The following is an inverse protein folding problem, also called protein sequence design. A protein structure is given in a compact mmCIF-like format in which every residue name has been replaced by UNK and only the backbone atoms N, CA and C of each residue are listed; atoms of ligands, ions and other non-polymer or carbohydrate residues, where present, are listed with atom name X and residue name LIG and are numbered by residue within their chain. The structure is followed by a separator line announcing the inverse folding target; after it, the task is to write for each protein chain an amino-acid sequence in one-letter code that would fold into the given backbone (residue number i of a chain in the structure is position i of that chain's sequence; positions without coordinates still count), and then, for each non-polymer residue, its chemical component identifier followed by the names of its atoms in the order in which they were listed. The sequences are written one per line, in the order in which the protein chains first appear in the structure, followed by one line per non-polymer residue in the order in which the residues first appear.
data_IF_938280956688
#
_entry.id   IF_938280956688
#
_cell.length_a   1.000
_cell.length_b   1.000
_cell.length_c   1.000
_cell.angle_alpha   90.00
_cell.angle_beta   90.00
_cell.angle_gamma   90.00
#
_symmetry.space_group_name_H-M   'P 1'
#
loop_
_entity.id
_entity.type
_entity.pdbx_description
1 polymer ?
#
# COMPACT_ATOMS: atom_id res chain seq x y z
N UNK A 1 18.38 -31.84 10.19
CA UNK A 1 17.11 -30.93 9.73
C UNK A 1 17.96 -30.30 8.83
N UNK A 2 17.51 -29.97 7.58
CA UNK A 2 17.52 -28.38 6.65
C UNK A 2 16.37 -27.73 6.55
N UNK A 3 16.58 -26.29 6.29
CA UNK A 3 15.57 -25.94 6.02
C UNK A 3 15.71 -25.05 4.43
N UNK A 4 14.41 -25.15 3.37
CA UNK A 4 14.63 -24.83 2.60
C UNK A 4 13.68 -23.63 2.12
N UNK A 5 14.22 -22.46 1.96
CA UNK A 5 13.68 -21.34 0.90
C UNK A 5 14.51 -21.52 -0.54
N UNK A 6 13.25 -21.50 -1.54
CA UNK A 6 13.80 -22.03 -2.93
C UNK A 6 14.26 -20.79 -3.80
N UNK A 7 15.07 -20.51 -3.31
CA UNK A 7 16.21 -19.41 -4.19
C UNK A 7 17.01 -19.78 -4.67
N UNK A 8 17.43 -19.97 -6.02
CA UNK A 8 18.37 -20.13 -6.95
C UNK A 8 19.48 -19.27 -6.78
N UNK A 9 20.63 -20.00 -5.72
CA UNK A 9 21.63 -19.04 -5.29
C UNK A 9 22.04 -19.20 -6.46
N UNK A 10 23.39 -18.37 -7.21
CA UNK A 10 24.42 -18.76 -7.71
C UNK A 10 25.48 -17.57 -7.24
N UNK A 11 26.32 -18.41 -6.68
CA UNK A 11 27.16 -17.94 -5.60
C UNK A 11 28.95 -18.09 -6.64
N UNK A 12 28.51 -16.83 -7.10
CA UNK A 12 29.83 -16.53 -8.47
C UNK A 12 29.20 -17.39 -9.65
N UNK A 13 29.52 -16.54 -10.96
CA UNK A 13 29.41 -17.67 -12.38
C UNK A 13 30.97 -18.01 -12.17
N UNK A 14 31.78 -19.06 -12.04
CA UNK A 14 32.45 -19.55 -12.44
C UNK A 14 32.46 -19.80 -13.81
N UNK A 15 32.99 -19.14 -14.94
CA UNK A 15 33.41 -19.81 -16.35
C UNK A 15 34.05 -20.55 -16.11
N UNK A 16 33.08 -21.67 -16.48
CA UNK A 16 33.29 -23.06 -16.55
C UNK A 16 33.74 -23.47 -18.63
N UNK A 17 34.60 -23.66 -19.02
CA UNK A 17 34.62 -23.99 -20.66
C UNK A 17 33.58 -25.10 -20.42
N UNK A 18 32.90 -25.83 -21.38
CA UNK A 18 32.49 -26.82 -21.58
C UNK A 18 33.52 -27.92 -21.77
N UNK A 19 34.33 -27.69 -21.80
CA UNK A 19 35.93 -29.38 -22.10
C UNK A 19 36.05 -29.21 -20.57
N UNK A 20 35.51 -28.40 -19.84
CA UNK A 20 35.99 -28.56 -18.29
C UNK A 20 34.79 -29.27 -17.32
N UNK A 21 33.52 -29.47 -17.82
CA UNK A 21 32.63 -30.59 -17.47
C UNK A 21 32.91 -32.05 -17.94
N UNK A 22 34.24 -32.61 -19.01
CA UNK A 22 34.59 -33.38 -19.29
C UNK A 22 35.55 -34.43 -18.28
N UNK A 23 35.94 -33.50 -17.33
CA UNK A 23 36.83 -33.74 -16.93
C UNK A 23 36.99 -33.78 -15.14
N UNK A 24 35.53 -33.18 -14.46
CA UNK A 24 35.40 -33.92 -13.59
C UNK A 24 34.86 -34.83 -12.92
N UNK A 25 35.99 -35.73 -12.13
CA UNK A 25 35.34 -37.39 -11.99
C UNK A 25 34.13 -37.30 -11.30
N UNK A 26 33.12 -37.56 -11.55
CA UNK A 26 31.37 -38.29 -11.42
C UNK A 26 31.73 -38.66 -9.90
N UNK A 27 33.05 -38.97 -9.30
CA UNK A 27 33.18 -39.87 -7.89
C UNK A 27 32.92 -38.32 -7.19
N UNK A 28 33.83 -37.33 -7.17
CA UNK A 28 33.21 -35.98 -6.64
C UNK A 28 31.54 -35.67 -6.19
N UNK A 29 30.43 -35.91 -7.05
CA UNK A 29 29.35 -36.03 -6.93
C UNK A 29 28.41 -37.27 -5.74
N UNK A 30 29.17 -38.32 -6.16
CA UNK A 30 29.06 -39.31 -5.35
C UNK A 30 28.44 -39.54 -3.97
N UNK A 31 28.96 -38.51 -3.05
CA UNK A 31 28.98 -38.14 -1.88
C UNK A 31 28.16 -36.96 -1.23
N UNK A 32 27.85 -35.85 -1.88
CA UNK A 32 26.65 -35.27 -1.74
C UNK A 32 24.88 -35.06 -2.19
N UNK A 33 23.96 -36.07 -1.68
CA UNK A 33 22.99 -36.70 -2.19
C UNK A 33 22.07 -35.66 -2.41
N UNK A 34 22.76 -33.91 -2.50
CA UNK A 34 21.44 -32.90 -3.08
C UNK A 34 22.83 -31.56 -4.09
N UNK A 35 23.57 -32.38 -4.24
CA UNK A 35 24.10 -31.09 -5.21
C UNK A 35 24.01 -31.83 -6.31
N UNK A 36 23.26 -31.11 -7.29
CA UNK A 36 22.63 -31.20 -8.94
C UNK A 36 23.73 -30.68 -9.75
N UNK A 37 24.60 -29.96 -8.93
CA UNK A 37 25.65 -29.61 -9.35
C UNK A 37 26.37 -28.34 -8.56
N UNK A 38 27.37 -27.88 -8.15
CA UNK A 38 28.36 -27.23 -7.65
C UNK A 38 27.78 -25.07 -7.69
N UNK A 39 26.36 -25.63 -8.76
CA UNK A 39 25.83 -23.89 -8.85
C UNK A 39 25.03 -23.68 -7.98
N UNK A 40 24.20 -24.94 -7.55
CA UNK A 40 23.14 -24.99 -6.79
C UNK A 40 23.08 -25.52 -5.12
N UNK A 41 23.28 -24.36 -4.20
CA UNK A 41 23.40 -24.25 -2.58
C UNK A 41 22.07 -24.05 -2.11
N UNK A 42 21.82 -24.80 -1.49
CA UNK A 42 20.77 -24.08 -0.68
C UNK A 42 21.35 -23.33 0.36
N UNK A 43 20.40 -22.32 0.75
CA UNK A 43 20.57 -21.13 1.25
C UNK A 43 20.58 -21.85 3.28
N UNK A 44 21.42 -21.29 4.09
CA UNK A 44 21.56 -22.26 5.30
C UNK A 44 20.30 -21.39 6.55
N UNK A 45 20.11 -20.12 5.64
CA UNK A 45 19.48 -19.36 5.99
C UNK A 45 18.50 -18.91 5.33
N UNK A 46 17.07 -18.19 6.19
CA UNK A 46 16.13 -18.02 5.11
C UNK A 46 16.39 -16.81 4.22
N UNK A 47 17.09 -15.70 4.43
CA UNK A 47 17.56 -14.68 4.05
C UNK A 47 16.82 -13.05 3.90
N UNK A 48 15.93 -12.33 3.38
CA UNK A 48 15.47 -11.18 3.37
C UNK A 48 13.98 -12.19 3.48
N UNK A 49 12.76 -12.26 4.39
CA UNK A 49 11.49 -12.03 4.09
C UNK A 49 10.65 -11.12 4.31
N UNK A 50 9.92 -11.06 2.90
CA UNK A 50 8.85 -9.61 3.22
C UNK A 50 7.50 -10.25 3.65
N UNK A 51 6.59 -9.12 3.98
CA UNK A 51 5.34 -9.38 4.28
C UNK A 51 4.52 -9.42 2.63
N UNK A 52 3.78 -10.17 2.86
CA UNK A 52 2.70 -10.70 1.73
C UNK A 52 3.58 -11.99 0.80
N UNK A 53 4.48 -12.00 0.84
CA UNK A 53 5.06 -13.49 0.86
C UNK A 53 4.32 -14.96 1.27
N UNK A 54 4.73 -15.90 0.13
CA UNK A 54 4.30 -17.11 1.11
C UNK A 54 5.77 -17.84 1.48
N UNK A 55 6.18 -17.93 2.67
CA UNK A 55 6.95 -18.71 3.70
C UNK A 55 7.07 -20.36 2.79
N UNK A 56 7.93 -20.90 2.24
CA UNK A 56 8.12 -22.24 2.09
C UNK A 56 8.97 -22.48 2.61
N UNK A 57 9.37 -23.87 3.14
CA UNK A 57 10.09 -24.20 3.44
C UNK A 57 10.47 -26.53 3.77
N UNK A 58 11.28 -26.62 3.40
CA UNK A 58 11.40 -27.75 3.42
C UNK A 58 12.58 -28.53 4.64
N UNK A 59 11.63 -29.04 5.34
CA UNK A 59 12.31 -29.70 6.54
C UNK A 59 12.14 -31.62 6.02
N UNK A 60 13.28 -31.59 6.29
CA UNK A 60 14.34 -33.01 6.03
C UNK A 60 14.81 -33.64 7.66
N UNK A 61 14.23 -35.12 7.47
CA UNK A 61 15.28 -35.12 8.99
C UNK A 61 15.66 -36.65 8.62
N UNK A 62 16.98 -36.72 8.87
CA UNK A 62 17.90 -38.28 8.78
C UNK A 62 17.77 -38.48 10.04
N UNK A 63 17.59 -40.43 9.66
CA UNK A 63 18.31 -41.00 10.63
C UNK A 63 19.92 -41.73 10.26
N UNK A 64 20.40 -40.87 11.22
CA UNK A 64 22.13 -40.94 11.49
C UNK A 64 22.31 -42.23 12.28
N UNK A 65 21.15 -42.46 12.91
CA UNK A 65 21.42 -43.76 13.76
C UNK A 65 21.72 -45.06 12.99
N UNK A 66 22.36 -46.05 13.62
CA UNK A 66 22.67 -47.71 12.69
C UNK A 66 21.67 -48.32 13.05
N UNK A 67 20.55 -48.13 13.86
CA UNK A 67 19.57 -49.12 13.94
C UNK A 67 18.00 -48.61 13.51
N UNK A 68 17.52 -48.98 13.12
CA UNK A 68 16.04 -48.45 13.05
C UNK A 68 14.96 -47.74 14.58
N UNK A 69 14.85 -46.63 13.86
CA UNK A 69 14.18 -45.90 15.22
C UNK A 69 12.46 -46.57 14.79
N UNK A 70 11.42 -46.65 15.39
CA UNK A 70 9.76 -46.87 15.68
C UNK A 70 9.41 -45.32 15.73
N UNK A 71 7.85 -45.12 15.45
CA UNK A 71 6.98 -44.23 15.14
C UNK A 71 7.52 -42.75 15.29
N UNK A 72 8.67 -42.16 14.35
CA UNK A 72 8.76 -41.45 13.94
C UNK A 72 8.23 -40.31 13.84
N UNK A 73 7.80 -39.28 14.56
CA UNK A 73 7.01 -38.42 13.85
C UNK A 73 7.38 -36.74 14.04
N UNK A 74 7.17 -36.30 12.66
CA UNK A 74 7.61 -34.64 12.39
C UNK A 74 6.29 -33.83 12.29
N UNK A 75 6.66 -33.17 12.81
CA UNK A 75 5.73 -31.84 13.08
C UNK A 75 6.64 -30.40 12.70
N UNK A 76 5.48 -29.38 12.34
CA UNK A 76 5.86 -28.11 12.10
C UNK A 76 5.13 -27.35 12.50
N UNK A 77 5.69 -25.72 13.39
CA UNK A 77 4.50 -25.04 13.77
C UNK A 77 5.23 -23.90 13.77
N UNK A 78 4.32 -22.88 12.99
CA UNK A 78 4.49 -21.17 13.12
C UNK A 78 4.22 -20.55 14.18
N UNK A 79 5.33 -19.81 15.05
CA UNK A 79 4.29 -19.08 15.91
C UNK A 79 4.71 -17.59 14.93
N UNK A 80 3.74 -16.93 15.00
CA UNK A 80 3.63 -15.55 14.78
C UNK A 80 3.49 -14.48 15.31
N UNK A 81 3.73 -12.89 15.39
CA UNK A 81 3.41 -12.15 16.27
C UNK A 81 1.91 -12.27 17.11
N UNK A 82 1.11 -12.09 16.05
CA UNK A 82 -0.17 -12.61 16.34
C UNK A 82 -0.89 -13.83 16.77
N UNK A 83 -0.23 -14.72 16.41
CA UNK A 83 -0.68 -16.17 16.56
C UNK A 83 0.09 -17.28 16.68
N UNK A 84 -0.42 -18.67 16.81
CA UNK A 84 0.49 -19.65 16.20
C UNK A 84 -0.64 -20.42 14.95
N UNK A 85 0.45 -20.88 13.70
CA UNK A 85 -0.51 -21.73 12.64
C UNK A 85 0.42 -23.26 12.84
N UNK A 86 -0.30 -24.21 13.29
CA UNK A 86 0.34 -25.68 12.96
C UNK A 86 0.13 -25.88 11.20
N UNK A 87 1.59 -26.34 10.96
CA UNK A 87 1.67 -26.02 9.36
C UNK A 87 1.35 -27.86 8.86
N UNK A 88 1.10 -28.23 7.73
CA UNK A 88 0.94 -29.17 7.18
C UNK A 88 1.54 -29.92 6.15
N UNK A 89 2.28 -30.62 5.61
CA UNK A 89 2.64 -30.78 4.71
C UNK A 89 1.74 -30.78 3.05
N UNK A 90 2.12 -29.57 2.63
CA UNK A 90 1.72 -28.89 1.31
C UNK A 90 1.18 -30.33 0.03
N UNK A 91 2.05 -31.40 0.00
CA UNK A 91 1.98 -31.89 -1.04
C UNK A 91 0.96 -32.97 -0.58
N UNK A 92 0.28 -33.33 0.44
CA UNK A 92 -1.05 -33.90 1.06
C UNK A 92 -2.37 -33.00 0.03
N UNK A 93 -2.23 -31.62 0.13
CA UNK A 93 -3.23 -30.94 0.03
C UNK A 93 -3.09 -30.38 -1.93
N UNK A 94 -1.95 -31.20 -2.73
CA UNK A 94 -1.65 -31.58 -3.86
C UNK A 94 -2.22 -33.07 -4.40
N UNK A 95 -2.71 -33.80 -3.36
CA UNK A 95 -2.61 -35.31 -3.77
C UNK A 95 -1.77 -35.78 -4.30
N UNK A 96 -0.46 -35.53 -4.06
CA UNK A 96 1.09 -35.88 -4.21
C UNK A 96 1.46 -37.11 -2.94
N UNK A 97 2.04 -37.80 -3.33
CA UNK A 97 2.46 -39.13 -2.26
C UNK A 97 3.39 -38.88 -1.17
N UNK A 98 2.35 -38.36 -0.11
CA UNK A 98 3.69 -37.89 1.26
C UNK A 98 4.36 -39.10 2.34
N UNK A 99 5.42 -39.54 2.33
CA UNK A 99 5.83 -40.58 3.33
C UNK A 99 4.47 -40.47 4.30
N UNK A 100 5.04 -41.61 4.94
CA UNK A 100 3.95 -41.85 6.46
C UNK A 100 4.42 -41.23 7.73
N UNK A 101 3.29 -40.06 8.09
CA UNK A 101 4.21 -39.55 9.19
C UNK A 101 2.77 -39.74 10.15
N UNK A 102 3.52 -40.45 11.43
CA UNK A 102 4.82 -40.57 12.08
C UNK A 102 4.81 -41.94 11.27
N UNK A 103 5.78 -42.67 10.80
CA UNK A 103 6.83 -43.20 10.35
C UNK A 103 6.54 -44.91 11.39
N UNK A 104 6.38 -45.76 11.04
CA UNK A 104 5.95 -46.88 11.83
C UNK A 104 7.81 -47.47 12.16
N UNK A 105 8.14 -47.44 10.55
CA UNK A 105 9.61 -48.18 10.76
C UNK A 105 10.64 -46.89 10.35
N UNK A 106 11.46 -46.84 10.36
CA UNK A 106 12.40 -46.07 10.60
C UNK A 106 13.82 -46.29 10.35
N UNK A 107 14.05 -46.55 8.99
CA UNK A 107 15.61 -47.37 8.88
C UNK A 107 16.76 -46.73 8.73
N UNK A 108 18.17 -47.23 8.76
CA UNK A 108 19.10 -46.38 8.85
C UNK A 108 19.32 -45.25 7.38
N UNK A 109 19.89 -44.04 7.65
CA UNK A 109 19.76 -43.29 6.13
C UNK A 109 18.62 -43.08 5.78
N UNK A 110 17.52 -43.70 6.40
CA UNK A 110 16.48 -43.07 5.74
C UNK A 110 16.25 -41.92 6.10
N UNK A 111 15.48 -40.86 4.99
CA UNK A 111 14.72 -39.72 5.43
C UNK A 111 13.15 -39.71 5.67
N UNK A 112 12.81 -38.70 6.34
CA UNK A 112 11.54 -38.23 6.33
C UNK A 112 11.55 -36.65 6.33
N UNK A 113 10.60 -36.31 5.48
CA UNK A 113 10.89 -35.18 4.50
C UNK A 113 9.26 -34.18 4.56
N UNK A 114 8.93 -33.51 4.79
CA UNK A 114 8.02 -32.04 4.93
C UNK A 114 8.10 -30.65 4.28
N UNK A 115 7.34 -30.48 3.13
CA UNK A 115 6.98 -29.73 2.46
C UNK A 115 5.80 -28.45 3.50
N UNK A 116 6.38 -27.45 3.82
CA UNK A 116 5.34 -26.85 4.67
C UNK A 116 5.53 -25.30 3.88
N UNK A 117 3.98 -24.46 3.83
CA UNK A 117 3.87 -23.37 3.37
C UNK A 117 3.03 -22.31 4.41
N UNK A 118 3.27 -21.15 4.22
CA UNK A 118 2.38 -20.15 4.75
C UNK A 118 2.65 -19.03 4.30
N UNK A 119 1.18 -18.17 4.03
CA UNK A 119 1.46 -16.46 3.70
C UNK A 119 1.63 -15.91 4.97
N UNK A 120 2.47 -15.31 4.93
CA UNK A 120 3.40 -14.09 5.88
C UNK A 120 2.39 -12.57 5.97
N UNK A 121 1.18 -12.73 6.98
CA UNK A 121 0.75 -11.37 6.54
C UNK A 121 0.71 -10.51 8.62
N UNK A 122 1.96 -10.90 9.55
CA UNK A 122 2.27 -10.09 10.56
C UNK A 122 3.42 -9.82 10.11
N UNK A 123 4.06 -8.54 10.68
CA UNK A 123 5.20 -8.38 10.55
C UNK A 123 6.28 -8.34 11.45
N UNK A 124 7.06 -8.52 12.17
CA UNK A 124 8.08 -8.62 12.96
C UNK A 124 8.50 -10.10 13.11
N UNK A 125 9.11 -10.50 14.10
CA UNK A 125 9.54 -11.92 14.36
C UNK A 125 8.62 -13.44 14.31
N UNK A 126 9.48 -14.08 13.50
CA UNK A 126 8.68 -15.16 13.10
C UNK A 126 9.56 -16.34 13.49
N UNK A 127 8.90 -17.68 14.38
CA UNK A 127 10.00 -18.73 14.82
C UNK A 127 8.76 -20.43 14.14
N UNK A 128 10.01 -20.30 13.42
CA UNK A 128 9.47 -22.20 13.15
C UNK A 128 9.83 -23.34 14.03
N UNK A 129 9.20 -23.94 14.76
CA UNK A 129 9.37 -24.62 15.48
C UNK A 129 8.90 -26.15 15.16
N UNK A 130 10.24 -27.33 14.84
CA UNK A 130 9.76 -28.22 14.36
C UNK A 130 10.26 -29.12 15.44
N UNK A 131 9.80 -30.16 15.55
CA UNK A 131 9.29 -31.08 16.37
C UNK A 131 9.38 -32.63 15.90
N UNK A 132 10.63 -33.44 16.62
CA UNK A 132 10.97 -34.77 15.91
C UNK A 132 10.07 -35.97 17.27
N UNK A 133 9.58 -36.85 17.16
CA UNK A 133 9.27 -38.08 18.25
C UNK A 133 9.48 -38.71 17.86
N UNK A 134 10.50 -39.88 18.24
CA UNK A 134 10.61 -41.32 18.11
C UNK A 134 10.68 -42.00 19.13
N UNK A 135 10.64 -43.47 19.37
CA UNK A 135 10.71 -44.43 19.93
C UNK A 135 12.12 -45.56 19.74
N UNK A 136 13.07 -45.11 20.80
CA UNK A 136 14.14 -45.67 20.59
C UNK A 136 14.12 -47.22 20.47
N UNK A 137 13.85 -48.34 20.10
CA UNK A 137 14.25 -49.98 20.08
C UNK A 137 15.00 -50.33 20.93
N UNK A 138 16.27 -49.97 21.35
CA UNK A 138 16.90 -50.17 22.18
C UNK A 138 16.63 -50.16 23.87
N UNK A 139 15.52 -48.96 24.11
CA UNK A 139 15.09 -48.80 25.18
C UNK A 139 13.85 -48.61 25.46
N UNK A 140 12.70 -49.12 24.17
CA UNK A 140 11.49 -48.29 24.35
C UNK A 140 11.18 -47.05 24.85
N UNK A 141 11.81 -46.18 25.15
CA UNK A 141 11.76 -45.00 25.66
C UNK A 141 11.36 -44.27 24.00
N UNK A 142 10.04 -43.36 24.68
CA UNK A 142 9.86 -42.24 23.12
C UNK A 142 10.73 -40.90 23.82
N UNK A 143 11.37 -40.70 22.55
CA UNK A 143 12.16 -39.16 22.99
C UNK A 143 11.78 -38.33 21.72
N UNK A 144 12.04 -36.81 22.26
CA UNK A 144 11.77 -35.63 21.85
C UNK A 144 13.05 -34.79 21.25
N UNK A 145 12.73 -34.65 19.94
CA UNK A 145 13.55 -33.06 19.45
C UNK A 145 13.13 -32.22 19.08
N UNK A 146 13.25 -30.98 19.49
CA UNK A 146 13.08 -29.64 19.04
C UNK A 146 14.12 -28.83 18.32
N UNK A 147 13.82 -28.02 17.07
CA UNK A 147 14.21 -27.16 16.63
C UNK A 147 13.74 -26.28 16.72
N UNK A 148 14.08 -24.43 16.58
CA UNK A 148 13.52 -23.22 16.84
C UNK A 148 15.08 -22.70 15.44
N UNK A 149 13.76 -22.06 14.65
CA UNK A 149 14.36 -21.06 13.42
C UNK A 149 13.66 -20.01 13.69
N UNK A 150 14.43 -18.91 13.81
CA UNK A 150 13.98 -17.25 13.91
C UNK A 150 14.48 -16.80 12.45
N UNK A 151 13.22 -16.02 11.93
CA UNK A 151 13.29 -14.98 11.04
C UNK A 151 12.73 -13.31 11.60
N UNK A 152 12.81 -12.37 10.69
CA UNK A 152 11.96 -11.48 10.60
C UNK A 152 11.54 -11.32 9.17
N UNK A 153 10.02 -10.69 9.61
CA UNK A 153 9.42 -10.23 8.22
C UNK A 153 8.93 -8.90 8.49
N UNK A 154 9.87 -8.21 7.28
CA UNK A 154 9.75 -6.49 6.89
C UNK A 154 8.74 -6.32 6.19
N UNK A 155 7.66 -5.02 5.84
CA UNK A 155 7.46 -4.46 4.82
C UNK A 155 8.32 -4.40 3.94
N UNK A 156 7.98 -4.93 2.51
CA UNK A 156 8.81 -4.36 1.22
C UNK A 156 8.58 -3.09 0.59
N UNK A 157 7.61 -2.27 0.72
CA UNK A 157 6.94 -1.18 0.48
C UNK A 157 6.26 -0.27 2.23
N UNK A 158 7.23 0.76 1.99
CA UNK A 158 6.32 1.90 2.68
C UNK A 158 5.15 2.57 2.01
N UNK A 159 4.13 2.62 2.42
CA UNK A 159 2.78 2.85 1.75
C UNK A 159 2.63 4.42 2.46
N UNK A 160 2.05 5.82 1.70
CA UNK A 160 1.21 7.13 2.74
C UNK A 160 0.60 7.24 1.71
N UNK A 161 -0.36 7.88 2.22
CA UNK A 161 -1.57 8.23 1.63
C UNK A 161 -2.22 9.16 1.56
N UNK A 162 -2.42 10.42 0.90
CA UNK A 162 -3.05 11.57 0.80
C UNK A 162 -4.92 11.65 0.01
N UNK A 163 -5.99 12.06 1.34
CA UNK A 163 -6.98 12.23 0.62
C UNK A 163 -7.09 13.80 0.56
N UNK A 164 -7.77 13.96 -0.66
CA UNK A 164 -8.29 15.91 -1.20
C UNK A 164 -9.69 15.56 -1.65
N UNK A 165 -10.27 16.35 -1.42
CA UNK A 165 -11.84 16.66 -1.87
C UNK A 165 -11.62 18.07 -2.61
N UNK A 166 -12.51 17.41 -3.95
CA UNK A 166 -12.32 18.39 -4.91
C UNK A 166 -13.72 18.33 -5.85
N UNK A 167 -14.44 19.33 -5.80
CA UNK A 167 -15.45 20.00 -5.85
C UNK A 167 -16.56 18.79 -5.89
N UNK A 168 -17.24 18.01 -4.82
CA UNK A 168 -17.51 16.47 -4.69
C UNK A 168 -16.80 15.70 -4.79
N UNK A 169 -16.05 14.96 -5.39
CA UNK A 169 -15.19 14.02 -5.89
C UNK A 169 -14.13 13.86 -4.73
N UNK A 170 -13.58 12.72 -4.29
CA UNK A 170 -12.97 12.42 -3.45
C UNK A 170 -11.55 11.90 -4.55
N UNK A 171 -10.24 12.09 -4.12
CA UNK A 171 -8.92 12.13 -4.65
C UNK A 171 -8.16 11.48 -4.06
N UNK A 172 -8.05 10.25 -3.89
CA UNK A 172 -6.92 9.19 -2.95
C UNK A 172 -5.16 9.67 -3.89
N UNK A 173 -4.59 9.96 -3.34
CA UNK A 173 -2.84 10.06 -3.34
C UNK A 173 -2.49 8.86 -2.81
N UNK A 174 -1.38 7.92 -3.35
CA UNK A 174 -0.79 6.88 -2.24
C UNK A 174 0.42 7.00 -3.23
N UNK A 175 1.73 7.07 -2.44
CA UNK A 175 3.38 7.07 -2.59
C UNK A 175 3.28 5.56 -2.29
N UNK A 176 4.12 4.83 -3.02
CA UNK A 176 4.25 3.56 -2.96
C UNK A 176 5.98 3.61 -2.88
N UNK A 177 7.09 3.51 -1.92
CA UNK A 177 8.51 3.74 -1.84
C UNK A 177 8.73 2.09 -1.19
N UNK A 178 10.16 1.69 -2.42
CA UNK A 178 10.69 0.43 -1.93
C UNK A 178 11.97 0.70 -1.39
N UNK A 179 11.41 -0.21 0.07
CA UNK A 179 12.13 -0.42 1.22
C UNK A 179 13.18 -1.28 1.67
N UNK A 180 13.24 -2.69 0.38
CA UNK A 180 13.96 -3.43 0.07
C UNK A 180 15.19 -2.70 -0.83
N UNK A 181 16.34 -3.86 -0.60
CA UNK A 181 17.83 -3.40 -0.86
C UNK A 181 18.26 -4.07 -2.46
N UNK A 182 16.45 -4.63 -3.01
CA UNK A 182 16.86 -4.83 -4.46
C UNK A 182 15.48 -4.40 -5.41
N UNK A 183 15.99 -4.49 -6.56
CA UNK A 183 14.70 -3.70 -7.42
C UNK A 183 13.47 -4.63 -7.16
N UNK A 184 12.19 -4.26 -7.08
CA UNK A 184 11.00 -5.01 -7.27
C UNK A 184 10.42 -4.58 -8.18
N UNK A 185 9.48 -5.61 -8.77
CA UNK A 185 8.48 -5.39 -9.67
C UNK A 185 7.23 -5.60 -9.05
N UNK A 186 6.39 -4.31 -9.74
CA UNK A 186 4.83 -4.40 -9.22
C UNK A 186 3.90 -4.80 -10.44
N UNK A 187 3.40 -5.58 -10.23
CA UNK A 187 2.68 -6.86 -11.32
C UNK A 187 1.00 -5.75 -11.69
N UNK A 188 0.86 -5.33 -10.69
CA UNK A 188 -0.80 -5.22 -10.10
C UNK A 188 -1.30 -4.49 -9.11
N UNK A 189 -1.44 -3.08 -9.32
CA UNK A 189 -1.67 -1.95 -7.85
C UNK A 189 -3.22 -1.64 -8.30
N UNK A 190 -3.67 -2.30 -7.39
CA UNK A 190 -5.47 -2.15 -7.78
C UNK A 190 -5.99 -1.54 -6.32
N UNK A 191 -6.81 -0.19 -6.35
CA UNK A 191 -7.73 0.34 -5.56
C UNK A 191 -8.95 -0.29 -5.65
N UNK A 192 -9.06 -1.37 -3.68
CA UNK A 192 -10.06 -1.79 -3.67
C UNK A 192 -11.34 -0.62 -2.63
N UNK A 193 -11.99 -0.13 -3.44
CA UNK A 193 -12.88 0.70 -3.02
C UNK A 193 -14.09 0.23 -1.81
N UNK A 194 -14.51 0.61 -0.68
CA UNK A 194 -15.28 0.41 0.17
C UNK A 194 -16.21 0.17 -0.30
N UNK A 195 -17.91 -0.34 -0.29
CA UNK A 195 -19.02 -0.75 -0.89
C UNK A 195 -20.15 0.53 -1.37
N UNK A 196 -19.68 1.75 -1.04
CA UNK A 196 -20.24 2.74 -1.07
C UNK A 196 -19.83 3.54 -2.43
N UNK A 197 -18.46 3.19 -3.26
CA UNK A 197 -18.06 3.99 -3.98
C UNK A 197 -17.04 3.40 -4.67
N UNK A 198 -16.71 3.84 -5.73
CA UNK A 198 -15.89 3.34 -7.26
C UNK A 198 -14.92 4.09 -7.02
N UNK A 199 -13.58 3.13 -7.70
CA UNK A 199 -12.32 3.94 -8.01
C UNK A 199 -12.09 3.96 -8.94
N UNK A 200 -11.32 5.29 -9.76
CA UNK A 200 -10.81 4.86 -11.01
C UNK A 200 -9.43 5.48 -10.86
N UNK A 201 -8.13 4.74 -11.33
CA UNK A 201 -7.14 5.21 -11.23
C UNK A 201 -7.12 6.46 -12.34
N UNK A 202 -6.30 7.52 -12.24
CA UNK A 202 -5.82 8.64 -12.96
C UNK A 202 -4.69 8.34 -13.60
N UNK A 203 -4.43 8.11 -14.99
CA UNK A 203 -3.25 7.98 -15.67
C UNK A 203 -2.63 9.49 -15.51
N UNK A 204 -1.51 9.39 -14.86
CA UNK A 204 -0.50 10.61 -14.76
C UNK A 204 0.30 10.57 -16.40
N UNK A 205 0.48 9.60 -16.19
CA UNK A 205 0.99 9.14 -17.88
C UNK A 205 1.48 10.01 -19.12
N UNK A 206 0.59 11.21 -18.97
CA UNK A 206 0.92 12.59 -19.84
C UNK A 206 1.27 13.09 -19.79
N UNK A 207 2.37 13.20 -18.56
CA UNK A 207 3.30 14.34 -17.87
C UNK A 207 4.57 14.10 -17.24
N UNK A 208 4.89 12.82 -17.32
CA UNK A 208 6.35 12.22 -16.65
C UNK A 208 6.97 11.21 -17.68
N UNK A 209 6.11 10.52 -17.64
CA UNK A 209 6.89 9.03 -18.81
C UNK A 209 7.39 8.91 -19.78
N UNK A 210 6.78 10.13 -21.05
CA UNK A 210 7.42 9.97 -22.28
C UNK A 210 9.11 9.55 -22.49
N UNK A 211 9.56 9.98 -21.77
CA UNK A 211 11.14 10.58 -21.90
C UNK A 211 11.89 9.09 -21.54
N UNK A 212 11.96 8.31 -20.41
CA UNK A 212 12.52 7.16 -20.39
C UNK A 212 12.64 5.46 -21.08
N UNK A 213 11.24 5.83 -21.85
CA UNK A 213 11.04 4.30 -22.63
C UNK A 213 11.43 4.49 -23.87
N UNK A 214 11.52 5.59 -24.63
CA UNK A 214 12.33 5.92 -25.53
C UNK A 214 14.09 5.90 -25.98
N UNK A 215 14.70 5.72 -24.66
CA UNK A 215 15.79 5.79 -24.79
C UNK A 215 16.54 4.06 -24.36
N UNK A 216 15.52 3.14 -24.42
CA UNK A 216 16.16 2.05 -24.24
C UNK A 216 15.57 1.20 -25.20
N UNK A 217 15.32 1.52 -26.02
CA UNK A 217 14.68 0.56 -27.78
C UNK A 217 15.59 1.68 -28.89
N UNK A 218 16.36 2.65 -28.08
CA UNK A 218 17.38 3.22 -29.38
C UNK A 218 18.89 2.53 -29.35
N UNK A 219 18.97 1.66 -27.71
CA UNK A 219 20.20 1.00 -27.67
C UNK A 219 20.19 -0.69 -27.98
N UNK A 220 19.68 -0.59 -28.52
CA UNK A 220 19.43 -2.11 -28.89
C UNK A 220 19.27 -2.73 -30.77
N UNK A 221 19.37 -1.50 -31.50
CA UNK A 221 18.73 -0.99 -32.42
C UNK A 221 20.25 -0.79 -33.46
N UNK A 222 21.30 -1.36 -33.02
CA UNK A 222 22.31 -0.52 -33.75
C UNK A 222 23.36 -1.82 -33.53
N UNK A 223 23.08 -3.03 -34.51
CA UNK A 223 24.16 -3.34 -35.24
C UNK A 223 23.92 -4.91 -36.27
N UNK A 224 23.59 -4.59 -37.51
CA UNK A 224 23.71 -5.59 -38.82
C UNK A 224 23.82 -5.01 -39.82
N UNK A 225 24.53 -4.40 -40.50
CA UNK A 225 25.25 -4.28 -42.12
C UNK A 225 24.75 -5.06 -43.08
N UNK A 226 23.97 -5.01 -44.19
CA UNK A 226 23.85 -5.54 -45.33
C UNK A 226 23.49 -6.53 -46.04
N UNK A 227 22.54 -6.73 -47.52
CA UNK A 227 22.68 -7.55 -47.77
C UNK A 227 21.14 -7.39 -48.69
N UNK A 228 21.18 -7.03 -50.01
CA UNK A 228 20.31 -7.13 -51.25
C UNK A 228 19.64 -8.24 -52.10
N UNK A 229 18.14 -8.53 -52.56
CA UNK A 229 17.90 -9.22 -52.81
C UNK A 229 16.10 -9.25 -52.95
N UNK A 230 15.62 -8.11 -53.97
CA UNK A 230 14.50 -8.59 -54.82
C UNK A 230 13.35 -9.21 -54.50
N UNK A 231 11.88 -9.05 -54.42
CA UNK A 231 10.77 -9.17 -55.01
C UNK A 231 10.13 -10.72 -55.32
N UNK A 232 8.83 -11.11 -54.98
CA UNK A 232 7.89 -11.02 -55.70
C UNK A 232 6.57 -11.34 -55.08
N UNK A 233 5.48 -9.99 -55.68
CA UNK A 233 4.38 -10.27 -55.20
C UNK A 233 3.56 -11.43 -55.30
N UNK A 234 2.47 -12.04 -54.72
CA UNK A 234 1.26 -12.93 -55.10
C UNK A 234 0.11 -12.38 -54.10
N UNK A 235 -0.89 -12.05 -54.68
CA UNK A 235 -2.19 -11.62 -54.18
C UNK A 235 -3.24 -12.91 -53.92
N UNK A 236 -3.62 -12.96 -52.57
CA UNK A 236 -5.70 -13.40 -53.05
C UNK A 236 -5.78 -13.53 -51.53
N UNK A 237 -6.87 -13.18 -51.59
CA UNK A 237 -8.65 -12.69 -51.29
C UNK A 237 -9.22 -14.24 -50.41
N UNK A 238 -10.01 -13.36 -49.79
CA UNK A 238 -11.34 -12.81 -48.54
C UNK A 238 -11.62 -14.52 -48.36
N UNK A 239 -11.69 -14.47 -46.81
CA UNK A 239 -13.34 -14.84 -46.33
C UNK A 239 -13.61 -14.35 -44.76
N UNK A 240 -14.68 -13.89 -45.24
CA UNK A 240 -15.19 -13.23 -44.12
C UNK A 240 -15.88 -14.22 -43.02
N UNK A 241 -15.45 -14.12 -41.68
CA UNK A 241 -15.86 -14.50 -40.26
C UNK A 241 -16.44 -13.55 -39.01
N UNK A 242 -17.14 -13.14 -39.08
CA UNK A 242 -17.42 -12.30 -38.24
C UNK A 242 -17.44 -13.11 -36.75
N UNK A 243 -16.51 -13.06 -36.24
CA UNK A 243 -16.34 -13.71 -34.74
C UNK A 243 -16.21 -12.46 -33.45
N UNK A 244 -16.87 -12.24 -32.72
CA UNK A 244 -17.20 -11.22 -31.42
C UNK A 244 -15.33 -10.85 -31.55
N UNK A 245 -15.57 -9.19 -31.30
CA UNK A 245 -14.19 -8.66 -30.35
C UNK A 245 -14.27 -8.84 -29.44
N UNK A 246 -13.66 -9.85 -28.76
CA UNK A 246 -13.39 -9.85 -27.36
C UNK A 246 -12.36 -8.59 -27.16
N UNK A 247 -12.58 -7.43 -26.41
CA UNK A 247 -11.60 -6.47 -26.13
C UNK A 247 -10.01 -7.30 -25.89
N UNK A 248 -9.40 -7.25 -26.22
CA UNK A 248 -8.18 -7.49 -25.91
C UNK A 248 -7.98 -6.49 -24.74
N UNK A 249 -7.46 -7.43 -23.37
CA UNK A 249 -7.17 -6.63 -22.16
C UNK A 249 -6.13 -6.08 -22.53
N UNK A 250 -5.60 -4.56 -22.08
CA UNK A 250 -4.39 -3.45 -22.13
C UNK A 250 -4.48 -4.13 -21.07
N UNK A 251 -2.90 -4.69 -21.22
CA UNK A 251 -1.53 -5.58 -19.97
C UNK A 251 -1.78 -3.97 -19.31
N UNK A 252 -2.41 -4.94 -17.88
CA UNK A 252 -1.85 -3.52 -16.85
C UNK A 252 -0.75 -3.07 -16.32
N UNK A 253 -0.18 -1.93 -16.05
CA UNK A 253 1.08 -1.26 -16.14
C UNK A 253 2.12 -1.72 -15.42
N UNK A 254 2.73 -2.53 -15.76
CA UNK A 254 3.83 -3.09 -14.65
C UNK A 254 5.05 -1.73 -14.10
N UNK A 255 5.38 -1.91 -13.24
CA UNK A 255 6.36 -1.01 -13.12
C UNK A 255 7.72 -1.61 -12.38
N UNK A 256 9.08 -1.12 -12.08
CA UNK A 256 10.06 -0.98 -11.90
C UNK A 256 10.43 -0.04 -10.77
N UNK A 257 10.28 -0.87 -9.79
CA UNK A 257 11.08 -0.14 -8.54
C UNK A 257 12.52 -0.07 -8.16
N UNK A 258 13.31 0.64 -8.22
CA UNK A 258 14.79 0.40 -7.33
C UNK A 258 14.37 0.51 -5.96
N UNK A 259 15.44 -0.09 -4.81
CA UNK A 259 15.75 0.79 -4.20
C UNK A 259 15.52 1.97 -3.58
N UNK A 260 14.32 2.65 -2.57
CA UNK A 260 14.04 3.67 -2.09
C UNK A 260 13.53 4.46 -3.58
N UNK A 261 13.37 4.18 -4.52
CA UNK A 261 12.17 4.52 -5.08
C UNK A 261 10.48 5.01 -5.15
N UNK A 262 10.13 5.91 -5.00
CA UNK A 262 8.67 6.09 -4.92
C UNK A 262 8.15 5.91 -6.57
N UNK A 263 6.83 5.24 -6.31
CA UNK A 263 6.06 5.12 -7.26
C UNK A 263 4.77 6.56 -6.84
N UNK A 264 4.18 7.17 -7.34
CA UNK A 264 3.36 8.17 -7.32
C UNK A 264 1.64 7.22 -8.01
N UNK A 265 0.68 7.31 -7.65
CA UNK A 265 -0.50 7.05 -7.95
C UNK A 265 -1.80 8.07 -7.70
N UNK A 266 -2.72 8.43 -7.94
CA UNK A 266 -3.69 9.07 -7.98
C UNK A 266 -5.00 8.28 -8.64
N UNK A 267 -5.67 8.40 -7.16
CA UNK A 267 -6.96 7.48 -7.37
C UNK A 267 -8.09 8.54 -7.54
N UNK A 268 -9.41 8.31 -8.33
CA UNK A 268 -10.76 9.23 -8.01
C UNK A 268 -11.64 8.17 -7.76
N UNK A 269 -12.64 8.72 -6.56
CA UNK A 269 -13.34 7.85 -5.51
C UNK A 269 -14.37 8.54 -6.30
N UNK A 270 -15.16 8.05 -6.89
CA UNK A 270 -16.53 8.84 -7.03
C UNK A 270 -17.81 7.94 -6.00
N UNK A 271 -18.76 8.22 -5.72
CA UNK A 271 -20.21 7.60 -4.75
C UNK A 271 -20.85 6.89 -5.85
N UNK A 272 -21.15 5.93 -5.52
CA UNK A 272 -22.02 4.98 -6.10
C UNK A 272 -23.62 4.94 -6.46
N UNK A 273 -24.17 5.48 -7.65
CA UNK A 273 -25.37 6.22 -7.77
C UNK A 273 -26.28 4.91 -6.91
N UNK A 274 -27.51 5.86 -5.48
CA UNK A 274 -28.08 5.16 -4.59
C UNK A 274 -27.63 4.81 -3.64
N UNK A 275 -25.90 5.25 -3.78
CA UNK A 275 -25.59 5.10 -1.75
C UNK A 275 -25.17 6.48 -1.21
N UNK A 276 -25.57 7.68 -1.53
CA UNK A 276 -25.36 8.83 -1.16
C UNK A 276 -25.27 9.05 0.36
N UNK A 277 -26.43 8.76 0.86
CA UNK A 277 -26.26 8.84 2.28
C UNK A 277 -25.60 8.03 2.97
N UNK A 278 -25.45 6.47 2.99
CA UNK A 278 -24.13 5.66 3.30
C UNK A 278 -22.68 6.22 2.87
N UNK A 279 -23.17 6.62 1.88
CA UNK A 279 -21.42 7.57 1.39
C UNK A 279 -21.23 8.71 2.36
N UNK A 280 -21.75 9.28 2.61
CA UNK A 280 -21.93 10.64 3.41
C UNK A 280 -21.34 10.57 5.01
N UNK A 281 -21.87 8.87 5.24
CA UNK A 281 -21.54 8.63 6.75
C UNK A 281 -20.01 7.72 6.99
N UNK A 282 -19.61 7.29 5.54
CA UNK A 282 -18.69 6.07 5.43
C UNK A 282 -17.55 7.62 5.87
N UNK A 283 -16.51 6.95 6.66
CA UNK A 283 -14.99 7.75 6.66
C UNK A 283 -14.19 6.50 5.67
N UNK A 284 -13.88 5.08 5.95
CA UNK A 284 -13.58 3.92 5.11
C UNK A 284 -13.75 4.58 3.63
N UNK A 285 -12.15 5.05 2.90
CA UNK A 285 -13.12 4.80 1.23
C UNK A 285 -12.60 4.08 0.40
N UNK A 286 -11.65 2.89 1.24
CA UNK A 286 -11.05 1.70 0.44
C UNK A 286 -9.63 1.03 1.29
N UNK A 287 -8.93 0.26 0.55
CA UNK A 287 -7.68 -0.23 0.48
C UNK A 287 -6.90 -0.62 -0.47
N UNK A 288 -5.87 -0.21 -1.00
CA UNK A 288 -5.04 -0.62 -1.92
C UNK A 288 -4.29 -1.90 -1.91
N UNK A 289 -4.58 -2.92 -2.84
CA UNK A 289 -3.74 -3.69 -3.36
C UNK A 289 -2.63 -3.94 -3.87
N UNK A 290 -1.94 -4.42 -3.21
CA UNK A 290 -0.50 -4.24 -4.06
C UNK A 290 -0.03 -6.12 -4.58
N UNK A 291 0.36 -6.53 -5.86
CA UNK A 291 1.01 -7.48 -6.46
C UNK A 291 2.12 -7.33 -6.61
N UNK A 292 3.44 -7.69 -5.99
CA UNK A 292 4.23 -7.66 -6.69
C UNK A 292 5.85 -8.86 -6.41
N UNK A 293 6.82 -8.89 -7.22
CA UNK A 293 7.26 -10.15 -7.33
C UNK A 293 9.04 -9.36 -6.95
N UNK A 294 9.84 -10.09 -6.21
CA UNK A 294 11.22 -9.87 -6.42
C UNK A 294 11.91 -9.90 -7.73
N UNK A 295 13.06 -9.28 -7.40
CA UNK A 295 14.06 -9.49 -8.78
C UNK A 295 14.38 -11.29 -9.45
N UNK A 296 13.98 -12.20 -7.97
CA UNK A 296 14.60 -13.79 -8.08
C UNK A 296 13.08 -14.10 -8.87
N UNK A 297 11.71 -13.38 -8.92
CA UNK A 297 10.43 -14.08 -9.43
C UNK A 297 9.50 -14.42 -8.41
N UNK A 298 9.54 -14.00 -6.81
CA UNK A 298 8.84 -14.71 -5.88
C UNK A 298 8.03 -13.58 -5.51
N UNK A 299 6.54 -13.83 -6.08
CA UNK A 299 5.36 -13.40 -6.12
C UNK A 299 5.43 -12.79 -4.08
N UNK A 300 4.32 -11.62 -4.04
CA UNK A 300 3.63 -11.15 -2.89
C UNK A 300 2.38 -10.40 -3.21
N UNK A 301 1.77 -10.20 -1.71
CA UNK A 301 0.22 -9.44 -1.94
C UNK A 301 0.24 -8.83 -0.52
N UNK A 302 0.04 -7.69 -1.17
CA UNK A 302 0.11 -6.95 0.51
C UNK A 302 -1.20 -6.07 0.38
N UNK A 303 -1.92 -6.12 1.29
CA UNK A 303 -3.27 -5.46 1.26
C UNK A 303 -3.17 -4.00 2.15
N UNK A 304 -3.12 -2.28 2.01
CA UNK A 304 -2.72 -1.42 2.69
C UNK A 304 -3.84 -1.37 3.75
N UNK A 305 -3.08 -0.26 4.84
CA UNK A 305 -4.39 -0.12 5.49
C UNK A 305 -5.68 0.68 4.86
N UNK A 306 -6.71 1.13 5.72
CA UNK A 306 -7.38 1.45 5.25
C UNK A 306 -7.19 2.38 5.25
N UNK A 307 -7.78 3.44 3.99
CA UNK A 307 -7.35 5.04 3.46
C UNK A 307 -9.00 6.12 4.22
N UNK A 308 -8.94 5.91 4.82
CA UNK A 308 -9.91 7.15 5.92
C UNK A 308 -9.65 8.27 5.73
N UNK A 309 -11.08 9.15 4.93
CA UNK A 309 -11.30 10.47 4.76
C UNK A 309 -11.35 11.24 6.71
N UNK A 310 -11.34 12.15 6.45
CA UNK A 310 -11.77 12.85 7.47
C UNK A 310 -13.02 13.20 6.99
N UNK A 311 -14.21 13.14 7.36
CA UNK A 311 -15.78 13.68 7.34
C UNK A 311 -15.83 15.24 7.91
N UNK A 312 -15.84 16.19 6.94
CA UNK A 312 -16.79 17.47 7.13
C UNK A 312 -17.17 16.99 8.49
N UNK A 313 -17.10 17.94 9.21
CA UNK A 313 -17.36 17.97 10.89
C UNK A 313 -18.42 19.02 10.41
N UNK A 314 -20.03 18.48 10.45
CA UNK A 314 -21.48 19.13 10.13
C UNK A 314 -21.08 20.31 11.41
N UNK A 315 -20.36 21.62 11.30
CA UNK A 315 -20.22 22.91 12.12
C UNK A 315 -21.23 22.58 12.31
N UNK A 316 -22.15 22.84 13.91
CA UNK A 316 -23.42 23.31 14.49
C UNK A 316 -23.69 24.63 14.53
N UNK A 317 -22.57 25.48 13.90
CA UNK A 317 -22.83 27.06 13.28
C UNK A 317 -21.50 26.90 12.05
N UNK A 318 -22.95 27.76 11.28
CA UNK A 318 -22.08 28.06 9.98
C UNK A 318 -21.71 29.49 9.71
N UNK A 319 -20.60 30.40 9.56
CA UNK A 319 -20.23 31.91 9.53
C UNK A 319 -19.60 32.58 8.58
N UNK A 320 -20.45 32.75 7.61
CA UNK A 320 -19.91 33.38 6.27
C UNK A 320 -20.05 34.81 6.08
N UNK A 321 -19.10 35.57 5.33
CA UNK A 321 -18.95 37.26 5.16
C UNK A 321 -19.08 37.28 3.64
N UNK A 322 -20.16 37.92 3.52
CA UNK A 322 -20.59 38.33 2.36
C UNK A 322 -20.30 40.15 1.95
N UNK A 323 -20.50 40.73 0.35
CA UNK A 323 -20.42 41.76 0.31
C UNK A 323 -18.87 43.06 0.39
N UNK A 324 -17.80 42.04 0.73
CA UNK A 324 -16.18 42.39 1.04
C UNK A 324 -16.41 42.77 -0.81
N UNK A 325 -15.99 43.73 -0.95
CA UNK A 325 -15.04 44.54 -2.19
C UNK A 325 -14.02 43.20 -2.71
N UNK A 326 -13.58 42.89 -3.93
CA UNK A 326 -12.19 42.15 -4.35
C UNK A 326 -10.77 42.78 -3.89
N UNK A 327 -11.04 44.28 -4.10
CA UNK A 327 -10.20 45.07 -3.56
C UNK A 327 -10.65 46.38 -2.85
N UNK A 328 -9.23 46.30 -1.69
CA UNK A 328 -9.86 47.38 -0.39
C UNK A 328 -8.71 48.15 -0.48
N UNK A 329 -9.02 49.27 -0.10
CA UNK A 329 -8.04 50.51 -0.37
C UNK A 329 -7.88 50.85 1.39
N UNK A 330 -6.11 50.73 1.29
CA UNK A 330 -5.66 51.15 2.76
C UNK A 330 -6.66 52.49 3.31
N UNK A 331 -6.57 51.78 4.65
CA UNK A 331 -7.28 53.17 5.75
C UNK A 331 -8.73 53.37 5.26
N UNK A 332 -9.44 53.26 4.35
CA UNK A 332 -11.35 53.27 3.76
C UNK A 332 -11.89 51.65 4.74
N UNK A 333 -12.45 52.35 5.12
CA UNK A 333 -13.39 51.29 5.82
C UNK A 333 -14.56 50.69 5.05
N UNK A 334 -15.05 49.39 5.08
CA UNK A 334 -15.94 48.80 4.55
C UNK A 334 -17.02 48.27 5.36
N UNK A 335 -18.05 48.19 4.23
CA UNK A 335 -18.85 47.14 5.52
C UNK A 335 -18.86 46.07 4.49
N UNK A 336 -19.31 44.89 5.30
CA UNK A 336 -19.38 43.62 5.09
C UNK A 336 -20.16 42.96 5.92
N UNK A 337 -21.38 42.07 5.28
CA UNK A 337 -22.54 41.16 6.04
C UNK A 337 -21.99 39.47 6.71
N UNK A 338 -22.15 39.86 7.81
CA UNK A 338 -22.12 38.38 8.47
C UNK A 338 -23.17 37.62 8.25
N UNK A 339 -23.37 36.36 7.93
CA UNK A 339 -24.15 35.55 7.85
C UNK A 339 -24.11 34.53 9.00
N UNK A 340 -24.97 34.52 9.97
CA UNK A 340 -24.70 33.01 10.78
C UNK A 340 -25.30 32.17 10.68
N UNK A 341 -25.29 31.12 10.31
CA UNK A 341 -26.17 30.29 10.19
C UNK A 341 -26.30 28.56 11.41
N UNK A 342 -27.36 28.61 12.03
CA UNK A 342 -27.46 27.07 13.07
C UNK A 342 -28.50 26.36 12.32
N UNK A 343 -27.63 25.19 12.06
CA UNK A 343 -27.22 24.17 11.62
C UNK A 343 -27.67 23.13 12.30
N UNK A 344 -28.12 23.27 13.34
CA UNK A 344 -28.83 22.30 14.38
C UNK A 344 -30.51 22.25 14.29
N UNK A 345 -30.71 20.87 15.01
CA UNK A 345 -32.97 20.88 15.20
C UNK A 345 -33.11 21.76 16.13
N UNK A 346 -32.28 22.56 16.53
CA UNK A 346 -32.36 23.44 17.98
C UNK A 346 -32.13 24.80 18.01
N UNK A 347 -33.22 25.69 18.58
CA UNK A 347 -33.26 27.15 18.31
C UNK A 347 -31.28 27.67 19.29
N UNK A 348 -30.84 28.44 19.24
CA UNK A 348 -29.41 29.01 19.45
C UNK A 348 -29.28 30.18 20.12
N UNK A 349 -28.71 30.74 20.95
CA UNK A 349 -28.88 32.02 21.46
C UNK A 349 -27.07 32.51 21.12
N UNK A 350 -26.98 33.02 20.00
CA UNK A 350 -26.20 33.29 19.02
C UNK A 350 -25.50 34.98 19.52
N UNK A 351 -24.41 35.29 20.01
CA UNK A 351 -23.13 36.32 19.68
C UNK A 351 -22.33 36.25 18.84
N UNK A 352 -21.95 36.88 18.21
CA UNK A 352 -20.69 37.34 17.35
C UNK A 352 -19.61 37.71 18.19
N UNK A 353 -18.54 37.45 18.16
CA UNK A 353 -17.35 38.31 18.90
C UNK A 353 -16.08 38.38 17.48
N UNK A 354 -15.37 39.10 18.36
CA UNK A 354 -14.58 39.77 17.61
C UNK A 354 -13.12 40.08 18.36
N UNK A 355 -12.15 38.76 18.01
CA UNK A 355 -11.17 38.48 18.60
C UNK A 355 -10.06 39.46 18.11
N UNK A 356 -9.79 40.97 17.94
CA UNK A 356 -8.54 41.65 17.50
C UNK A 356 -7.04 40.90 17.46
N UNK A 357 -6.76 40.95 18.82
CA UNK A 357 -6.07 40.10 18.69
C UNK A 357 -5.24 39.19 18.27
N UNK A 358 -6.48 38.26 17.69
CA UNK A 358 -6.43 37.33 15.94
C UNK A 358 -5.83 37.94 14.78
N UNK A 359 -6.92 39.26 15.02
CA UNK A 359 -7.26 40.03 12.93
C UNK A 359 -5.56 40.68 13.33
N UNK A 360 -5.08 40.36 11.55
CA UNK A 360 -3.91 40.88 10.96
C UNK A 360 -3.77 41.89 10.08
N UNK A 361 -3.84 42.91 9.70
CA UNK A 361 -4.00 43.76 8.62
C UNK A 361 -5.51 43.96 8.54
N UNK A 362 -6.55 43.02 8.92
CA UNK A 362 -7.76 44.13 9.01
C UNK A 362 -8.57 43.88 10.62
N UNK A 363 -9.38 45.13 10.06
CA UNK A 363 -10.22 45.13 12.25
C UNK A 363 -11.06 45.22 12.04
N UNK A 364 -11.77 45.08 13.00
CA UNK A 364 -13.13 45.75 13.09
C UNK A 364 -13.49 46.93 13.67
N UNK A 365 -13.81 47.85 13.21
CA UNK A 365 -13.39 49.26 13.82
C UNK A 365 -14.23 49.59 15.33
N UNK A 366 -15.43 49.55 15.37
CA UNK A 366 -16.36 49.45 16.99
C UNK A 366 -16.71 48.70 17.62
N UNK A 367 -17.06 46.98 17.29
CA UNK A 367 -17.35 46.35 18.46
C UNK A 367 -16.52 45.20 18.84
N UNK A 368 -16.64 44.86 20.02
CA UNK A 368 -15.73 43.49 20.46
C UNK A 368 -16.49 42.75 20.35
N UNK A 369 -18.30 42.46 19.92
CA UNK A 369 -19.22 41.56 20.08
C UNK A 369 -20.56 42.45 19.25
N UNK A 370 -20.83 41.05 18.70
CA UNK A 370 -23.13 41.30 18.32
C UNK A 370 -23.39 40.62 18.91
N UNK A 371 -24.62 41.06 19.42
CA UNK A 371 -25.34 40.08 19.70
C UNK A 371 -26.57 39.87 18.67
N UNK A 372 -26.62 38.48 18.25
CA UNK A 372 -27.59 38.02 17.28
C UNK A 372 -28.63 37.59 17.85
N UNK A 373 -28.81 37.38 19.28
CA UNK A 373 -30.15 36.87 19.55
C UNK A 373 -30.80 35.51 19.44
N UNK A 374 -31.91 34.91 19.53
CA UNK A 374 -32.47 33.89 19.05
C UNK A 374 -32.27 33.38 17.58
N UNK A 375 -31.40 32.29 17.08
CA UNK A 375 -31.40 31.83 15.95
C UNK A 375 -31.83 30.36 15.49
N UNK A 376 -33.09 30.54 14.98
CA UNK A 376 -34.20 28.97 15.15
C UNK A 376 -33.58 27.94 14.50
N UNK A 377 -33.78 26.82 14.52
CA UNK A 377 -33.24 25.80 14.19
C UNK A 377 -32.91 25.63 12.33
N UNK A 378 -31.99 25.53 12.05
CA UNK A 378 -31.70 25.74 10.41
C UNK A 378 -31.88 26.93 9.61
N UNK A 379 -31.72 27.96 10.42
CA UNK A 379 -32.30 29.61 10.52
C UNK A 379 -31.12 29.84 10.50
N UNK A 380 -31.30 31.22 9.53
CA UNK A 380 -29.87 32.13 9.31
C UNK A 380 -30.36 33.72 10.13
N UNK A 381 -28.88 34.18 10.86
CA UNK A 381 -29.02 35.91 11.11
C UNK A 381 -28.33 36.36 10.24
N UNK A 382 -28.09 37.94 9.53
CA UNK A 382 -27.25 38.43 9.27
C UNK A 382 -27.24 39.63 9.79
N UNK A 383 -25.46 39.86 10.37
CA UNK A 383 -25.50 41.33 10.69
C UNK A 383 -24.35 42.54 9.85
N UNK A 384 -24.35 43.52 9.88
CA UNK A 384 -23.56 43.75 9.04
C UNK A 384 -22.20 44.60 9.93
N UNK A 385 -20.94 44.50 9.43
CA UNK A 385 -20.28 44.75 10.62
C UNK A 385 -19.23 45.61 9.49
N UNK A 386 -18.25 47.11 10.09
CA UNK A 386 -17.67 48.01 9.16
C UNK A 386 -16.30 47.19 9.71
N UNK A 387 -15.47 46.90 8.67
CA UNK A 387 -14.02 46.68 8.78
C UNK A 387 -13.02 47.73 8.18
N UNK A 388 -11.67 48.15 8.48
CA UNK A 388 -11.40 48.78 8.53
C UNK A 388 -9.42 48.58 8.18
N UNK A 389 -9.24 47.81 6.69
CA UNK A 389 -7.99 47.62 5.98
C UNK A 389 -6.63 48.72 6.85
N UNK A 390 -5.68 48.06 7.57
CA UNK A 390 -4.67 48.51 8.16
C UNK A 390 -3.32 48.42 7.51
N UNK A 391 -2.99 47.39 6.78
CA UNK A 391 -2.07 47.01 6.33
C UNK A 391 -2.29 46.59 4.81
N UNK A 392 -1.16 46.71 3.47
CA UNK A 392 -1.28 46.84 1.98
C UNK A 392 -0.78 45.42 1.80
N UNK A 393 -1.31 44.98 0.62
CA UNK A 393 -1.15 43.09 0.65
C UNK A 393 -2.23 42.13 0.70
N UNK A 394 -2.10 40.74 0.92
CA UNK A 394 -3.22 39.67 1.32
C UNK A 394 -3.50 39.48 2.59
N UNK A 395 -4.55 39.36 2.82
CA UNK A 395 -5.20 38.91 4.05
C UNK A 395 -5.78 38.08 4.25
N UNK A 396 -5.84 37.57 5.32
CA UNK A 396 -7.13 36.43 5.95
C UNK A 396 -7.46 36.77 7.07
N UNK A 397 -9.07 37.30 6.82
CA UNK A 397 -9.51 37.43 8.06
C UNK A 397 -9.93 36.46 9.11
N UNK A 398 -9.44 36.72 9.67
CA UNK A 398 -9.33 35.59 11.78
C UNK A 398 -9.65 36.59 12.03
N UNK A 399 -10.46 35.73 13.58
CA UNK A 399 -10.62 36.94 14.81
C UNK A 399 -12.06 36.61 15.16
N UNK A 400 -13.38 36.25 14.16
CA UNK A 400 -14.02 35.91 14.22
C UNK A 400 -14.64 34.88 14.65
N UNK A 401 -15.79 34.44 15.73
CA UNK A 401 -16.19 33.73 16.44
C UNK A 401 -17.41 33.64 16.43
N UNK A 402 -18.16 33.12 16.85
CA UNK A 402 -19.80 32.43 17.22
C UNK A 402 -19.82 32.16 18.47
N UNK A 403 -20.33 32.52 19.69
CA UNK A 403 -20.62 31.96 21.01
C UNK A 403 -21.99 31.81 21.19
N UNK A 404 -22.79 30.36 21.39
CA UNK A 404 -24.06 30.34 21.83
C UNK A 404 -23.90 30.69 23.65
N UNK A 405 -24.66 31.45 23.45
CA UNK A 405 -24.96 32.14 25.08
C UNK A 405 -25.59 31.13 26.14
N UNK A 406 -26.32 30.28 25.83
CA UNK A 406 -26.74 29.16 26.34
C UNK A 406 -25.81 28.18 27.05
N UNK A 407 -24.80 28.29 26.27
CA UNK A 407 -23.92 26.57 25.87
C UNK A 407 -22.88 27.25 26.47
N UNK A 408 -22.49 28.89 26.13
CA UNK A 408 -20.92 29.04 26.26
C UNK A 408 -19.96 28.33 25.51
N UNK A 409 -20.35 27.88 24.44
CA UNK A 409 -19.73 27.09 23.30
C UNK A 409 -19.42 27.89 22.09
N UNK A 410 -18.35 28.06 21.93
CA UNK A 410 -17.54 28.95 20.89
C UNK A 410 -17.53 27.93 19.76
N UNK A 411 -17.57 28.90 18.77
CA UNK A 411 -17.75 28.16 17.42
C UNK A 411 -16.28 29.09 16.92
N UNK A 412 -15.31 28.82 16.17
CA UNK A 412 -14.36 29.29 15.24
C UNK A 412 -14.88 28.64 13.91
N UNK A 413 -14.18 29.77 12.51
CA UNK A 413 -13.71 29.29 11.43
C UNK A 413 -12.09 29.55 11.01
N UNK A 414 -11.63 28.88 10.66
CA UNK A 414 -10.09 29.07 10.74
C UNK A 414 -9.94 30.11 9.13
N UNK A 415 -10.55 29.74 8.39
CA UNK A 415 -10.80 30.78 6.89
C UNK A 415 -11.85 31.56 6.71
N UNK A 416 -12.19 32.38 7.05
CA UNK A 416 -13.49 33.16 6.62
C UNK A 416 -13.46 34.07 4.77
N UNK A 417 -12.62 34.79 5.22
CA UNK A 417 -12.43 35.85 3.63
C UNK A 417 -10.82 35.80 3.23
N UNK A 418 -10.76 35.40 2.26
CA UNK A 418 -9.05 36.39 1.15
C UNK A 418 -9.38 37.79 0.90
N UNK A 419 -8.91 38.74 1.71
CA UNK A 419 -9.03 40.11 0.80
C UNK A 419 -7.77 40.98 0.18
N UNK A 420 -7.49 40.96 -0.51
CA UNK A 420 -6.37 42.08 -1.45
C UNK A 420 -6.54 43.66 -0.86
N UNK A 421 -5.51 44.34 0.13
CA UNK A 421 -5.55 45.48 -0.11
C UNK A 421 -4.63 46.49 -0.37
N UNK A 422 -5.02 47.51 -1.59
CA UNK A 422 -4.33 48.16 -2.13
C UNK A 422 -3.79 49.48 -1.48
N UNK A 423 -2.70 49.61 -1.78
CA UNK A 423 -2.16 51.69 -1.17
C UNK A 423 -2.24 52.32 -2.44
N UNK A 424 -3.40 52.75 -2.63
CA UNK A 424 -3.55 53.51 -4.01
C UNK A 424 -2.90 55.11 -3.87
N UNK A 425 -1.83 55.61 -2.42
CA UNK A 425 -1.49 56.48 -2.47
C UNK A 425 0.02 56.06 -2.36
N UNK A 426 0.48 55.27 -3.19
CA UNK A 426 1.90 54.68 -3.82
C UNK A 426 1.79 54.26 -4.90
N UNK A 427 0.97 54.57 -5.95
CA UNK A 427 0.82 54.60 -7.14
C UNK A 427 1.17 56.20 -7.86
#
# INVERSE_FOLDING_TARGET
MRLYKPKLHVSLPVPCAPSEFGGVEASMFRDTPFALSNFFILPDNFGDIYLGETFCSYISVLNQHPHNLSNVGLTAQLQTPNGRADLRDVREQRGEAVPQNPAQVFAPAQSLDMVVEHALRDLGVHTLRVGVTYTSRATGEQKSLRKLYRFNVTSPLSMTFRHVAVAGTSCVEAQLRNTTRAQMMLDDVTFLASPQFVAESVDMAGAAGGQQQQQQQQQLGGASDGGDGSSSSSSSSSSSSAAAATSAGAAAPCWYLKPDQVLQLIHRITVKPGCADAAQAATDLGRLEIKWKTALGEPGCILSQPVVRKLPTQKEVQLEIRGAPPELELGEPFLATCVVTNRTARPMSLQLQFRRDLMVGVFVSDLAFQNLGEVGANASKSCTVELLPLVAGMHELKGVMVEDLRTNKKYSQEKLLDMYVVNSRLA
#
